data_IF_080963363554
#
_entry.id   IF_080963363554
#
_cell.length_a   1.000
_cell.length_b   1.000
_cell.length_c   1.000
_cell.angle_alpha   90.00
_cell.angle_beta   90.00
_cell.angle_gamma   90.00
#
_symmetry.space_group_name_H-M   'P 1'
#
loop_
_entity.id
_entity.type
_entity.pdbx_description
1 polymer ?
#
# COMPACT_ATOMS: atom_id res chain seq x y z
N UNK A 1 -0.99 11.68 23.52
CA UNK A 1 -1.93 11.84 22.10
C UNK A 1 -0.08 12.18 21.29
N UNK A 2 -0.57 11.40 20.50
CA UNK A 2 0.43 11.66 18.66
C UNK A 2 0.25 12.85 18.85
N UNK A 3 1.23 12.96 18.07
CA UNK A 3 0.97 14.46 16.66
C UNK A 3 1.87 13.94 15.63
N UNK A 4 0.46 13.26 14.18
CA UNK A 4 1.26 13.07 13.31
C UNK A 4 0.94 13.64 12.62
N UNK A 5 1.74 13.69 11.10
CA UNK A 5 2.00 14.17 10.12
C UNK A 5 1.93 13.07 8.91
N UNK A 6 1.28 13.75 8.30
CA UNK A 6 1.23 12.90 6.73
C UNK A 6 2.11 13.61 5.81
N UNK A 7 3.46 12.87 5.80
CA UNK A 7 4.68 12.99 5.08
C UNK A 7 4.98 12.17 3.86
N UNK A 8 4.29 11.98 2.97
CA UNK A 8 5.13 12.02 1.61
C UNK A 8 6.03 13.23 0.92
N UNK A 9 6.07 14.43 1.52
CA UNK A 9 7.12 15.22 1.14
C UNK A 9 6.73 15.98 -0.44
N UNK A 10 5.79 15.68 -0.87
CA UNK A 10 5.37 15.85 -2.18
C UNK A 10 6.00 17.47 -2.69
N UNK A 11 6.64 17.61 -4.08
CA UNK A 11 7.02 18.96 -4.35
C UNK A 11 6.07 19.50 -4.59
N UNK A 12 6.06 20.83 -4.40
CA UNK A 12 4.45 21.92 -4.24
C UNK A 12 4.61 21.83 -6.07
N UNK A 13 3.82 21.55 -6.34
CA UNK A 13 2.88 21.99 -7.98
C UNK A 13 3.63 20.21 -8.29
N UNK A 14 4.21 19.57 -8.08
CA UNK A 14 4.53 18.20 -8.38
C UNK A 14 3.55 17.37 -8.73
N UNK A 15 2.72 16.42 -9.73
CA UNK A 15 2.18 15.32 -9.71
C UNK A 15 2.86 14.20 -7.99
N UNK A 16 2.30 13.70 -7.72
CA UNK A 16 2.02 12.46 -7.18
C UNK A 16 2.53 11.27 -7.99
N UNK A 17 3.81 10.75 -7.27
CA UNK A 17 4.62 10.14 -8.26
C UNK A 17 4.93 8.65 -7.47
N UNK A 18 3.77 8.00 -6.54
CA UNK A 18 3.66 6.77 -6.19
C UNK A 18 4.35 5.74 -7.21
N UNK A 19 4.72 4.60 -6.49
CA UNK A 19 5.35 4.50 -4.57
C UNK A 19 6.43 5.27 -4.25
N UNK A 20 7.47 6.00 -5.25
CA UNK A 20 8.30 6.40 -4.87
C UNK A 20 8.05 7.97 -4.15
N UNK A 21 9.09 8.08 -3.20
CA UNK A 21 8.50 9.85 -3.07
C UNK A 21 10.23 10.64 -2.97
N UNK A 22 9.57 12.27 -2.86
CA UNK A 22 10.97 12.89 -3.16
C UNK A 22 12.00 12.59 -1.96
N UNK A 23 13.03 12.70 -2.43
CA UNK A 23 13.99 12.75 -1.90
C UNK A 23 14.21 13.82 -0.19
N UNK A 24 14.65 13.06 0.64
CA UNK A 24 14.39 14.25 2.61
C UNK A 24 15.38 15.06 2.82
N UNK A 25 14.97 15.71 3.34
CA UNK A 25 16.55 17.29 3.51
C UNK A 25 16.66 17.52 5.22
N UNK A 26 17.56 17.83 5.69
CA UNK A 26 17.33 18.55 7.12
C UNK A 26 16.55 19.17 7.63
N UNK A 27 16.34 20.30 7.03
CA UNK A 27 15.11 21.93 6.99
C UNK A 27 13.84 20.77 7.09
N UNK A 28 13.38 19.76 7.16
CA UNK A 28 12.19 18.97 7.05
C UNK A 28 12.48 18.05 8.30
N UNK A 29 13.68 17.90 8.67
CA UNK A 29 13.80 17.64 10.53
C UNK A 29 13.27 18.14 10.95
N UNK A 30 13.98 19.29 10.85
CA UNK A 30 14.22 20.42 12.03
C UNK A 30 12.43 21.43 12.08
N UNK A 31 11.92 21.14 10.66
CA UNK A 31 10.32 21.81 10.90
C UNK A 31 9.53 20.82 11.81
N UNK A 32 9.51 19.75 11.46
CA UNK A 32 8.89 17.91 12.32
C UNK A 32 9.25 18.33 13.82
N UNK A 33 10.46 19.02 14.18
CA UNK A 33 10.51 19.17 15.76
C UNK A 33 10.09 20.35 16.44
N UNK A 34 9.80 21.26 14.92
CA UNK A 34 9.11 22.59 15.55
C UNK A 34 7.73 22.36 15.66
N UNK A 35 7.24 21.61 14.66
CA UNK A 35 6.00 20.73 14.77
C UNK A 35 5.66 19.88 16.06
N UNK A 36 6.43 19.71 16.99
CA UNK A 36 6.58 18.44 17.56
C UNK A 36 5.94 17.62 17.13
N UNK A 37 6.43 16.66 16.29
CA UNK A 37 5.54 15.61 15.52
C UNK A 37 6.08 14.68 16.18
N UNK A 38 5.53 13.43 16.70
CA UNK A 38 5.62 12.35 17.04
C UNK A 38 5.52 11.05 16.07
N UNK A 39 5.23 11.11 15.21
CA UNK A 39 5.05 10.14 14.37
C UNK A 39 4.84 10.67 12.83
N UNK A 40 5.01 9.94 11.49
CA UNK A 40 5.15 10.53 10.28
C UNK A 40 3.82 9.29 9.83
N UNK A 41 2.54 9.60 9.26
CA UNK A 41 1.90 8.67 8.06
C UNK A 41 2.53 9.15 6.77
N UNK A 42 2.32 7.50 6.19
CA UNK A 42 3.15 7.23 4.56
C UNK A 42 4.34 8.23 4.46
N UNK A 43 5.42 7.95 4.79
CA UNK A 43 6.46 8.98 5.30
C UNK A 43 7.71 8.44 4.63
N UNK A 44 7.84 7.19 4.42
CA UNK A 44 9.20 6.50 4.11
C UNK A 44 9.42 5.25 3.26
N UNK A 45 10.08 5.04 2.57
CA UNK A 45 10.89 3.65 2.16
C UNK A 45 9.63 3.31 1.17
N UNK A 46 8.88 3.65 0.09
CA UNK A 46 8.01 3.24 -0.06
C UNK A 46 8.36 2.27 -2.05
N UNK A 47 9.14 2.26 -2.63
CA UNK A 47 9.57 1.70 -3.35
C UNK A 47 10.08 0.44 -3.90
N UNK A 48 9.59 -0.17 -2.85
CA UNK A 48 9.82 -1.15 -3.47
C UNK A 48 8.61 -2.08 -3.92
N UNK A 49 7.23 -1.59 -4.19
CA UNK A 49 6.28 -2.07 -5.30
C UNK A 49 6.93 -1.57 -6.58
N UNK A 50 7.64 -1.05 -6.91
CA UNK A 50 8.62 -0.72 -7.85
C UNK A 50 9.80 -2.23 -8.46
N UNK A 51 10.81 -2.01 -7.08
CA UNK A 51 11.26 -3.06 -6.79
C UNK A 51 12.51 -3.27 -6.06
N UNK A 52 12.63 -3.92 -5.61
CA UNK A 52 13.79 -4.47 -4.45
C UNK A 52 14.66 -4.12 -4.21
N UNK A 53 15.77 -4.26 -5.67
CA UNK A 53 16.49 -3.00 -5.67
C UNK A 53 16.78 -1.23 -5.62
N UNK A 54 15.34 -0.97 -6.15
CA UNK A 54 14.53 0.12 -6.02
C UNK A 54 14.49 1.06 -4.82
N UNK A 55 13.61 -0.29 -3.97
CA UNK A 55 13.81 0.00 -2.56
C UNK A 55 15.11 0.23 -1.49
N UNK A 56 16.02 -0.45 -1.82
CA UNK A 56 17.93 -0.22 -1.51
C UNK A 56 18.28 0.30 -1.85
N UNK A 57 17.78 1.39 -3.15
CA UNK A 57 18.23 2.58 -3.54
C UNK A 57 18.21 3.70 -2.78
N UNK A 58 16.65 3.75 -2.21
CA UNK A 58 15.80 4.56 -1.31
C UNK A 58 16.56 4.90 -0.35
N UNK A 59 16.92 3.13 0.25
CA UNK A 59 17.48 3.32 1.89
C UNK A 59 19.09 4.03 1.87
N UNK A 60 19.69 2.83 0.53
CA UNK A 60 21.23 3.03 1.04
C UNK A 60 22.13 3.80 0.13
N UNK A 61 21.14 4.90 -1.40
CA UNK A 61 21.90 5.20 -2.31
C UNK A 61 22.13 6.29 -1.41
N UNK A 62 23.69 6.92 -2.40
CA UNK A 62 23.99 7.96 -2.13
C UNK A 62 23.66 9.20 -2.49
N UNK A 63 22.87 10.20 -2.32
CA UNK A 63 22.64 11.69 -2.53
C UNK A 63 23.73 12.16 -3.58
N UNK A 64 23.42 12.76 -4.51
CA UNK A 64 24.77 13.37 -5.67
C UNK A 64 25.06 14.74 -4.31
N UNK A 65 26.66 14.93 -4.55
CA UNK A 65 27.61 15.25 -3.48
C UNK A 65 27.35 17.07 -3.81
N UNK A 66 26.48 17.57 -4.66
CA UNK A 66 26.01 18.45 -5.08
C UNK A 66 24.92 18.44 -3.68
N UNK A 67 23.86 17.82 -3.60
CA UNK A 67 22.79 17.31 -3.43
C UNK A 67 22.68 17.38 -1.80
N UNK A 68 24.02 16.74 -1.73
CA UNK A 68 24.52 16.62 0.17
C UNK A 68 24.92 17.61 0.26
N UNK A 69 25.82 18.81 0.05
CA UNK A 69 26.06 20.61 0.40
C UNK A 69 24.67 21.00 0.80
N UNK A 70 23.71 20.98 0.38
CA UNK A 70 22.28 21.63 0.47
C UNK A 70 21.52 20.48 1.84
N UNK A 71 21.84 19.66 2.23
CA UNK A 71 21.65 18.88 3.64
C UNK A 71 20.57 17.75 3.08
N UNK A 72 20.21 17.26 1.65
CA UNK A 72 20.07 16.14 1.23
C UNK A 72 20.50 14.62 1.96
N UNK A 73 19.64 13.66 2.24
CA UNK A 73 19.78 12.42 2.60
C UNK A 73 18.86 11.41 2.03
N UNK A 74 19.99 10.02 2.37
CA UNK A 74 18.53 8.87 2.08
C UNK A 74 17.93 8.59 2.83
N UNK A 75 17.06 7.42 2.78
CA UNK A 75 16.06 7.12 3.75
C UNK A 75 16.50 6.72 4.78
N UNK A 76 17.40 5.89 5.23
CA UNK A 76 18.24 5.55 6.13
C UNK A 76 18.30 6.94 7.44
N UNK A 77 19.33 7.62 6.47
CA UNK A 77 19.43 9.08 7.20
C UNK A 77 18.56 9.70 8.04
N UNK A 78 17.47 10.02 7.04
CA UNK A 78 16.88 10.23 7.12
C UNK A 78 15.53 9.46 8.63
N UNK A 79 15.63 9.04 8.34
CA UNK A 79 14.66 7.80 10.03
C UNK A 79 15.49 7.89 10.70
N UNK A 80 17.01 7.55 10.65
CA UNK A 80 17.92 7.92 11.93
C UNK A 80 17.46 9.03 12.49
N UNK A 81 17.79 10.20 12.03
CA UNK A 81 17.49 11.24 12.45
C UNK A 81 16.41 11.84 12.81
N UNK A 82 15.21 11.05 12.41
CA UNK A 82 13.52 11.29 12.98
C UNK A 82 13.57 10.64 14.30
N UNK A 83 14.41 9.33 14.31
CA UNK A 83 13.89 8.39 15.52
C UNK A 83 15.00 8.94 16.80
N UNK A 84 15.95 9.86 16.25
CA UNK A 84 16.99 10.48 17.50
C UNK A 84 16.20 11.22 17.62
N UNK A 85 14.96 11.98 17.13
CA UNK A 85 14.43 13.13 17.58
C UNK A 85 13.37 12.51 18.45
N UNK A 86 12.84 11.44 18.81
CA UNK A 86 11.67 11.05 19.18
C UNK A 86 10.57 10.84 18.09
N UNK A 87 11.16 10.90 17.08
CA UNK A 87 9.96 11.03 15.86
C UNK A 87 9.72 9.24 14.62
N UNK A 88 8.60 8.71 15.47
CA UNK A 88 8.75 7.73 14.25
C UNK A 88 8.07 7.62 13.14
N UNK A 89 9.11 7.32 12.01
CA UNK A 89 8.32 7.64 10.10
C UNK A 89 7.84 6.27 10.23
N UNK A 90 6.40 5.74 9.89
CA UNK A 90 6.05 4.70 9.46
C UNK A 90 6.47 4.59 8.03
N UNK A 91 7.28 3.58 7.65
CA UNK A 91 7.58 2.79 6.21
C UNK A 91 6.31 2.39 5.31
N UNK A 92 5.70 2.45 4.74
CA UNK A 92 5.05 2.29 3.68
C UNK A 92 5.36 1.09 2.65
N UNK A 93 4.30 0.08 3.11
CA UNK A 93 4.30 -1.38 2.25
C UNK A 93 2.52 -0.97 0.93
N UNK A 94 2.75 -0.66 0.09
CA UNK A 94 2.14 0.03 -1.26
C UNK A 94 1.70 -2.10 -1.46
N UNK A 95 0.38 -2.39 -0.96
CA UNK A 95 0.35 -3.31 -0.69
C UNK A 95 -0.70 -3.88 -1.89
N UNK A 96 -1.20 -3.10 -2.61
CA UNK A 96 -2.10 -3.21 -3.72
C UNK A 96 -1.69 -2.77 -5.12
N UNK A 97 -0.58 -1.78 -4.96
CA UNK A 97 -0.19 -0.91 -5.97
C UNK A 97 0.90 -2.26 -6.58
N UNK A 98 0.84 -2.86 -7.79
CA UNK A 98 1.97 -3.16 -8.85
C UNK A 98 2.86 -2.54 -9.36
N UNK A 99 4.01 -1.60 -10.16
CA UNK A 99 4.06 -0.73 -10.38
C UNK A 99 5.20 -0.95 -11.84
N UNK A 100 4.73 -0.33 -13.31
CA UNK A 100 5.70 -0.37 -13.92
C UNK A 100 6.09 0.72 -14.87
N UNK A 101 7.26 1.17 -14.66
CA UNK A 101 7.25 2.64 -15.29
C UNK A 101 7.83 2.77 -16.33
N UNK A 102 7.75 3.47 -17.64
CA UNK A 102 8.43 3.69 -18.80
C UNK A 102 9.75 4.09 -18.24
N UNK A 103 10.47 3.71 -19.48
CA UNK A 103 12.34 3.63 -19.04
C UNK A 103 13.48 4.14 -20.21
N UNK A 104 14.48 4.06 -19.85
CA UNK A 104 15.02 4.58 -21.39
C UNK A 104 16.78 3.97 -20.97
N UNK A 105 17.30 3.27 -21.66
CA UNK A 105 18.78 2.67 -21.17
C UNK A 105 19.32 3.14 -22.61
N UNK A 106 20.54 3.31 -22.11
CA UNK A 106 22.20 3.43 -23.10
C UNK A 106 22.33 1.80 -23.67
N UNK A 107 23.13 1.47 -24.70
CA UNK A 107 23.73 0.78 -25.27
C UNK A 107 24.56 -0.60 -24.34
N UNK A 108 24.91 0.07 -23.02
CA UNK A 108 24.94 -0.61 -22.28
C UNK A 108 23.77 -1.10 -21.35
N UNK A 109 23.10 -0.64 -21.22
CA UNK A 109 21.75 -1.21 -20.86
C UNK A 109 21.67 -0.25 -19.25
N UNK A 110 22.05 0.62 -18.94
CA UNK A 110 22.01 1.33 -18.15
C UNK A 110 20.85 2.41 -18.36
N UNK A 111 20.35 2.79 -17.46
CA UNK A 111 19.38 3.59 -16.98
C UNK A 111 19.65 4.90 -17.54
N UNK A 112 18.54 5.88 -18.27
CA UNK A 112 19.74 6.87 -18.34
C UNK A 112 18.19 8.20 -18.48
N UNK A 113 16.92 7.36 -18.57
CA UNK A 113 15.72 8.02 -18.03
C UNK A 113 14.69 7.02 -17.72
N UNK A 114 13.65 7.90 -16.72
CA UNK A 114 12.78 6.91 -16.11
C UNK A 114 11.59 7.78 -15.87
N UNK A 115 10.32 7.42 -15.84
CA UNK A 115 9.09 7.58 -15.55
C UNK A 115 8.68 9.44 -16.89
N UNK A 116 8.64 10.91 -15.88
CA UNK A 116 8.46 11.52 -16.51
C UNK A 116 9.93 12.01 -17.30
N UNK A 117 11.19 11.67 -17.17
CA UNK A 117 11.96 12.12 -18.47
C UNK A 117 12.25 10.65 -19.25
N UNK A 118 11.65 9.85 -19.10
CA UNK A 118 11.12 8.56 -20.27
C UNK A 118 10.18 8.79 -21.45
N UNK A 119 9.08 9.58 -20.59
CA UNK A 119 8.25 9.88 -21.49
C UNK A 119 7.19 8.58 -22.01
N UNK A 120 6.70 8.53 -23.51
CA UNK A 120 6.31 7.69 -24.32
C UNK A 120 7.11 6.45 -24.41
N UNK A 121 8.59 6.15 -23.55
CA UNK A 121 9.10 5.08 -24.29
C UNK A 121 8.41 3.70 -24.03
N UNK A 122 8.64 2.50 -25.07
CA UNK A 122 8.33 1.25 -24.91
C UNK A 122 9.04 0.47 -24.37
N UNK A 123 10.08 0.83 -23.66
CA UNK A 123 10.76 0.27 -22.49
C UNK A 123 10.43 0.22 -21.03
N UNK A 124 10.48 -0.77 -20.31
CA UNK A 124 10.18 -0.24 -18.74
C UNK A 124 11.01 -0.55 -17.61
N UNK A 125 10.49 -0.34 -16.12
CA UNK A 125 11.14 -0.30 -15.51
C UNK A 125 10.25 -1.10 -13.99
N UNK A 126 10.48 -2.21 -13.58
CA UNK A 126 9.35 -2.19 -12.66
C UNK A 126 9.64 -4.07 -11.88
N UNK A 127 9.05 -4.31 -11.75
CA UNK A 127 8.65 -6.04 -11.17
C UNK A 127 9.07 -6.76 -12.23
N UNK A 128 8.08 -6.31 -13.25
CA UNK A 128 8.62 -7.60 -14.56
C UNK A 128 9.95 -7.33 -15.10
N UNK A 129 10.91 -6.18 -15.23
CA UNK A 129 12.11 -6.32 -15.94
C UNK A 129 12.93 -6.86 -14.73
N UNK A 130 12.73 -6.78 -13.28
CA UNK A 130 13.38 -7.02 -12.20
C UNK A 130 13.12 -8.52 -11.99
N UNK A 131 11.86 -8.80 -12.72
CA UNK A 131 12.17 -10.61 -11.92
C UNK A 131 12.19 -11.89 -13.28
N UNK A 132 12.38 -10.40 -14.69
CA UNK A 132 12.94 -11.75 -16.30
C UNK A 132 13.95 -11.59 -15.92
N UNK A 133 15.13 -10.57 -15.86
CA UNK A 133 16.43 -10.12 -15.47
C UNK A 133 16.95 -9.25 -16.81
N UNK A 134 15.85 -8.75 -17.39
CA UNK A 134 15.56 -7.87 -18.39
C UNK A 134 16.57 -6.36 -18.30
N UNK A 135 17.60 -5.97 -18.83
CA UNK A 135 18.17 -4.75 -18.65
C UNK A 135 18.64 -4.81 -16.77
N UNK A 136 19.38 -6.02 -16.86
CA UNK A 136 20.09 -6.29 -14.99
C UNK A 136 21.23 -5.14 -15.10
N UNK A 137 21.31 -4.76 -15.78
CA UNK A 137 22.45 -3.68 -15.62
C UNK A 137 22.18 -2.45 -15.06
N UNK A 138 20.83 -1.85 -15.22
CA UNK A 138 20.15 -0.76 -14.60
C UNK A 138 19.90 -1.14 -13.08
N UNK A 139 19.97 -2.24 -12.33
CA UNK A 139 19.33 -2.73 -11.31
C UNK A 139 20.82 -3.03 -10.11
N UNK A 140 20.83 -2.28 -9.66
CA UNK A 140 22.40 -2.69 -8.60
C UNK A 140 22.16 -4.06 -8.02
N UNK A 141 21.25 -5.09 -7.97
CA UNK A 141 21.40 -6.34 -7.60
C UNK A 141 20.36 -6.94 -8.63
N UNK A 142 20.27 -8.14 -8.59
CA UNK A 142 19.17 -9.14 -9.55
C UNK A 142 17.89 -9.26 -8.21
N UNK A 143 17.51 -10.59 -8.99
CA UNK A 143 15.91 -11.37 -8.86
C UNK A 143 16.97 -12.30 -7.00
N UNK A 144 18.11 -13.10 -7.56
CA UNK A 144 19.12 -14.37 -7.59
C UNK A 144 19.48 -13.40 -6.04
N UNK A 145 20.07 -12.25 -6.06
CA UNK A 145 20.29 -11.91 -4.50
C UNK A 145 19.39 -11.60 -3.28
N UNK A 146 18.22 -11.57 -3.94
CA UNK A 146 17.00 -12.01 -3.07
C UNK A 146 16.41 -13.21 -2.74
N UNK A 147 16.32 -13.74 -3.82
CA UNK A 147 15.70 -15.27 -4.29
C UNK A 147 16.43 -16.10 -5.19
N UNK A 148 17.68 -16.67 -4.10
CA UNK A 148 18.60 -17.68 -4.81
C UNK A 148 18.52 -18.78 -5.75
N UNK A 149 17.18 -19.35 -5.64
CA UNK A 149 16.33 -20.23 -5.88
C UNK A 149 15.49 -19.92 -6.61
N UNK A 150 15.17 -18.71 -6.84
CA UNK A 150 14.04 -17.79 -7.84
C UNK A 150 12.77 -18.16 -7.05
N UNK A 151 11.72 -17.36 -7.34
CA UNK A 151 10.46 -17.46 -6.72
C UNK A 151 9.89 -18.54 -7.60
N UNK A 152 9.27 -18.99 -6.36
CA UNK A 152 8.37 -20.50 -7.20
C UNK A 152 6.90 -20.10 -6.06
N UNK A 153 5.74 -20.20 -7.95
CA UNK A 153 4.27 -20.10 -7.40
C UNK A 153 3.60 -21.33 -6.89
N UNK A 154 2.40 -21.05 -6.49
CA UNK A 154 1.64 -21.84 -5.75
C UNK A 154 1.21 -23.07 -6.88
N UNK A 155 1.96 -23.23 -8.07
CA UNK A 155 1.63 -24.18 -8.60
C UNK A 155 2.93 -24.79 -9.20
N UNK A 156 4.12 -24.64 -8.41
CA UNK A 156 5.40 -25.09 -8.49
C UNK A 156 6.21 -24.36 -9.41
N UNK A 157 5.49 -23.39 -9.87
CA UNK A 157 6.09 -23.03 -11.23
C UNK A 157 7.00 -21.92 -10.66
N UNK A 158 8.26 -21.32 -11.59
CA UNK A 158 9.21 -20.79 -11.51
C UNK A 158 8.65 -19.33 -11.79
N UNK A 159 8.65 -18.25 -11.41
CA UNK A 159 7.66 -16.82 -11.68
C UNK A 159 9.01 -16.18 -12.11
N UNK A 160 8.86 -15.65 -13.50
CA UNK A 160 9.53 -14.75 -14.58
C UNK A 160 8.94 -12.90 -14.62
N UNK A 161 7.78 -13.19 -14.71
CA UNK A 161 6.82 -11.87 -14.59
C UNK A 161 6.18 -11.31 -13.32
N UNK A 162 6.94 -10.83 -12.13
CA UNK A 162 6.37 -10.77 -10.89
C UNK A 162 4.84 -9.89 -10.75
N UNK A 163 5.09 -8.96 -12.07
CA UNK A 163 4.25 -7.99 -12.05
C UNK A 163 2.42 -8.41 -12.65
N UNK A 164 3.04 -9.76 -13.61
CA UNK A 164 1.60 -10.49 -13.80
C UNK A 164 1.00 -11.66 -13.12
N UNK A 165 2.29 -12.19 -12.14
CA UNK A 165 2.46 -13.21 -10.97
C UNK A 165 0.78 -12.47 -10.13
N UNK A 166 1.62 -11.70 -9.33
CA UNK A 166 0.81 -10.90 -8.21
C UNK A 166 0.02 -10.20 -8.91
N UNK A 167 -0.59 -9.66 -9.80
CA UNK A 167 -1.55 -9.21 -10.05
C UNK A 167 -3.27 -9.98 -9.98
N UNK A 168 -4.21 -8.87 -9.81
CA UNK A 168 -5.59 -9.67 -9.68
C UNK A 168 -6.04 -9.55 -11.40
N UNK A 169 -6.79 -11.03 -10.50
CA UNK A 169 -7.19 -11.36 -12.80
C UNK A 169 -8.79 -11.32 -12.58
N UNK A 170 -9.84 -10.94 -13.65
CA UNK A 170 -10.84 -10.45 -13.61
C UNK A 170 -10.82 -12.52 -14.15
N UNK A 171 -12.23 -12.56 -14.38
CA UNK A 171 -12.69 -13.52 -14.85
C UNK A 171 -12.55 -14.17 -15.81
N UNK A 172 -11.92 -12.88 -16.87
CA UNK A 172 -11.55 -13.60 -18.55
C UNK A 172 -9.86 -14.06 -18.40
N UNK A 173 -9.03 -13.14 -17.38
CA UNK A 173 -7.83 -12.96 -16.99
C UNK A 173 -6.95 -12.44 -17.27
N UNK A 174 -7.48 -11.20 -17.62
CA UNK A 174 -7.41 -9.73 -17.68
C UNK A 174 -6.43 -8.81 -16.51
N UNK A 175 -5.47 -8.74 -16.29
CA UNK A 175 -5.05 -7.83 -14.84
C UNK A 175 -6.00 -6.46 -15.21
N UNK A 176 -6.62 -6.52 -13.46
CA UNK A 176 -6.75 -5.41 -12.51
C UNK A 176 -6.47 -4.37 -12.54
N UNK A 177 -6.36 -3.12 -13.06
CA UNK A 177 -5.43 -1.64 -12.82
C UNK A 177 -6.34 -1.13 -11.62
N UNK A 178 -5.07 -0.45 -10.89
CA UNK A 178 -5.50 0.64 -10.21
C UNK A 178 -5.36 2.02 -10.48
N UNK A 179 -6.30 1.68 -11.22
CA UNK A 179 -6.69 3.05 -11.75
C UNK A 179 -6.89 4.76 -11.26
N UNK A 180 -6.55 4.71 -9.97
CA UNK A 180 -6.93 5.35 -9.23
C UNK A 180 -5.87 6.63 -8.83
N UNK A 181 -4.26 5.46 -8.85
CA UNK A 181 -3.30 6.14 -9.01
C UNK A 181 -2.63 6.38 -10.12
N UNK A 182 -3.02 6.27 -11.18
CA UNK A 182 -2.45 6.12 -12.73
C UNK A 182 -2.91 6.94 -13.30
N UNK A 183 -1.75 7.81 -13.94
CA UNK A 183 -2.06 9.68 -13.99
C UNK A 183 -2.59 9.54 -15.44
N UNK A 184 -3.97 9.49 -15.74
CA UNK A 184 -4.33 10.24 -16.71
C UNK A 184 -3.30 11.04 -18.50
N UNK A 185 -3.20 9.72 -19.18
CA UNK A 185 -2.12 10.51 -20.20
C UNK A 185 -0.52 10.39 -20.20
N UNK A 186 -0.54 9.60 -18.79
CA UNK A 186 0.86 9.32 -19.14
C UNK A 186 1.00 7.94 -18.87
N UNK A 187 2.14 7.21 -19.16
CA UNK A 187 2.11 5.41 -19.48
C UNK A 187 2.56 4.43 -18.28
N UNK A 188 2.55 5.13 -17.13
CA UNK A 188 3.26 4.06 -15.96
C UNK A 188 1.46 3.32 -16.17
N UNK A 189 2.13 2.00 -15.56
CA UNK A 189 0.92 1.17 -15.52
C UNK A 189 1.19 0.48 -13.70
N UNK A 190 0.10 0.49 -13.07
CA UNK A 190 -0.55 0.17 -11.88
C UNK A 190 -1.45 -0.97 -11.92
N UNK A 191 -0.63 -2.19 -11.65
CA UNK A 191 -2.09 -3.31 -11.61
C UNK A 191 -2.55 -3.20 -10.07
N UNK A 192 -3.89 -4.17 -9.61
CA UNK A 192 -3.65 -4.15 -8.05
C UNK A 192 -3.25 -5.60 -8.01
N UNK A 193 -2.38 -5.66 -7.05
CA UNK A 193 -1.74 -7.09 -6.99
C UNK A 193 -2.45 -7.49 -5.48
N UNK A 194 -2.78 -8.88 -5.33
CA UNK A 194 -3.30 -9.51 -5.27
C UNK A 194 -2.92 -10.64 -3.83
N UNK A 195 -3.40 -10.18 -2.60
CA UNK A 195 -2.49 -10.55 -1.14
C UNK A 195 -3.21 -11.96 -1.16
N UNK A 196 -4.32 -12.86 -1.82
CA UNK A 196 -4.46 -13.90 -1.63
C UNK A 196 -3.15 -14.82 -2.84
N UNK A 197 -2.00 -14.52 -3.40
CA UNK A 197 -1.12 -14.85 -4.17
C UNK A 197 0.13 -15.10 -2.70
N UNK A 198 0.59 -16.19 -2.62
CA UNK A 198 1.55 -16.08 -1.62
C UNK A 198 2.99 -15.82 -2.48
N UNK A 199 3.59 -15.18 -3.48
CA UNK A 199 4.62 -15.05 -4.33
C UNK A 199 4.56 -13.60 -3.57
N UNK A 200 3.22 -12.61 -3.72
CA UNK A 200 3.17 -11.44 -3.49
C UNK A 200 3.11 -11.59 -2.06
N UNK A 201 2.70 -12.10 -1.19
CA UNK A 201 2.70 -11.94 0.00
C UNK A 201 4.07 -12.12 1.03
N UNK A 202 5.07 -12.95 -0.06
CA UNK A 202 6.67 -13.14 0.53
C UNK A 202 7.13 -12.04 0.19
N UNK A 203 7.04 -11.33 -1.32
CA UNK A 203 7.65 -10.39 -2.15
C UNK A 203 7.07 -8.91 -0.82
N UNK A 204 5.72 -8.71 0.21
CA UNK A 204 5.78 -8.09 0.55
C UNK A 204 6.24 -7.85 2.31
N UNK A 205 6.85 -9.14 2.74
CA UNK A 205 7.82 -9.86 3.68
C UNK A 205 8.81 -9.24 3.77
N UNK A 206 9.60 -9.82 2.07
CA UNK A 206 10.80 -8.79 2.05
C UNK A 206 11.05 -7.76 2.23
N UNK A 207 10.32 -6.86 1.39
CA UNK A 207 10.13 -5.22 1.65
C UNK A 207 10.06 -4.74 2.93
N UNK A 208 8.80 -5.78 3.74
CA UNK A 208 8.95 -4.96 5.12
C UNK A 208 10.34 -5.30 5.94
N UNK A 209 11.20 -6.52 5.47
CA UNK A 209 12.38 -6.84 6.42
C UNK A 209 13.36 -5.44 6.07
N UNK A 210 13.46 -5.33 4.36
CA UNK A 210 14.53 -4.33 3.60
C UNK A 210 14.54 -3.03 4.58
N UNK A 211 13.04 -2.49 5.04
CA UNK A 211 12.26 -1.64 5.30
C UNK A 211 12.84 -1.19 7.08
N UNK A 212 12.55 -2.39 7.72
CA UNK A 212 13.07 -2.97 8.90
C UNK A 212 14.46 -2.59 9.06
N UNK A 213 15.36 -3.26 8.16
CA UNK A 213 16.96 -3.50 7.98
C UNK A 213 17.88 -1.83 7.75
N UNK A 214 16.86 -1.12 7.20
CA UNK A 214 17.00 0.51 6.87
C UNK A 214 16.70 1.35 8.20
N UNK A 215 16.16 0.53 9.25
CA UNK A 215 15.80 1.66 10.35
C UNK A 215 14.81 1.56 10.51
N UNK A 216 13.76 1.26 10.06
CA UNK A 216 12.27 1.73 10.44
C UNK A 216 11.96 0.75 11.25
N UNK A 217 11.09 1.57 12.21
CA UNK A 217 10.48 0.97 13.21
C UNK A 217 9.13 0.82 13.78
N UNK A 218 8.55 1.59 12.76
CA UNK A 218 6.87 1.21 12.36
C UNK A 218 6.48 1.34 11.04
N UNK A 219 5.58 0.06 10.64
CA UNK A 219 5.14 -0.22 9.44
C UNK A 219 4.08 0.10 8.91
N UNK A 220 3.54 1.07 8.34
CA UNK A 220 1.98 1.43 7.03
C UNK A 220 1.87 0.17 6.65
N UNK A 221 0.89 -0.94 6.72
CA UNK A 221 0.59 -1.56 5.38
C UNK A 221 -0.52 -0.92 4.61
N UNK A 222 -0.38 -0.39 3.62
CA UNK A 222 -1.49 0.74 2.67
C UNK A 222 -2.69 -0.40 2.07
N UNK A 223 -3.76 0.32 2.12
CA UNK A 223 -4.75 -0.43 1.38
C UNK A 223 -4.95 -2.14 1.71
N UNK A 224 -5.96 -1.84 3.19
CA UNK A 224 -5.60 -2.91 3.81
C UNK A 224 -6.70 -4.44 3.59
N UNK A 225 -7.49 -4.00 2.82
CA UNK A 225 -8.88 -4.75 2.90
C UNK A 225 -8.64 -5.28 1.07
N UNK A 226 -7.39 -5.78 0.94
CA UNK A 226 -7.87 -6.67 -0.16
C UNK A 226 -7.68 -8.45 -0.10
N UNK A 227 -8.32 -8.52 -1.02
CA UNK A 227 -8.50 -8.24 -2.25
C UNK A 227 -9.85 -7.31 -2.90
N UNK A 228 -10.70 -7.01 -1.81
CA UNK A 228 -12.14 -6.35 -1.88
C UNK A 228 -12.02 -4.82 -2.91
N UNK A 229 -11.06 -4.71 -2.44
CA UNK A 229 -10.65 -3.20 -3.90
C UNK A 229 -11.02 -3.81 -5.27
N UNK A 230 -10.57 -5.42 -5.32
CA UNK A 230 -10.89 -5.60 -7.32
C UNK A 230 -12.37 -6.06 -6.95
N UNK A 231 -12.98 -6.51 -5.86
CA UNK A 231 -14.56 -6.59 -6.12
C UNK A 231 -15.30 -5.77 -6.72
N UNK A 232 -15.33 -4.54 -6.59
CA UNK A 232 -15.29 -3.11 -7.13
C UNK A 232 -15.14 -3.38 -8.86
N UNK A 233 -13.77 -4.08 -9.39
CA UNK A 233 -13.49 -4.07 -10.77
C UNK A 233 -13.52 -5.39 -11.33
N UNK A 234 -14.24 -6.16 -10.96
CA UNK A 234 -14.91 -7.50 -11.44
C UNK A 234 -14.40 -8.61 -10.42
N UNK A 235 -13.89 -8.74 -8.99
CA UNK A 235 -13.31 -9.63 -8.56
C UNK A 235 -12.01 -10.13 -9.31
N UNK A 236 -11.44 -10.70 -8.31
CA UNK A 236 -10.10 -11.47 -8.31
C UNK A 236 -10.09 -12.77 -8.73
N UNK A 237 -10.19 -13.85 -9.70
CA UNK A 237 -10.21 -14.89 -10.52
C UNK A 237 -8.61 -15.54 -10.65
N UNK A 238 -7.98 -14.84 -9.94
CA UNK A 238 -6.53 -15.63 -10.03
C UNK A 238 -6.65 -17.13 -9.19
N UNK A 239 -5.13 -17.62 -9.91
CA UNK A 239 -5.46 -19.08 -9.70
C UNK A 239 -5.75 -19.37 -7.43
N UNK A 240 -4.75 -18.68 -7.29
CA UNK A 240 -5.08 -18.88 -5.75
C UNK A 240 -6.35 -18.23 -5.22
N UNK A 241 -6.68 -17.36 -5.68
CA UNK A 241 -8.03 -16.65 -5.39
C UNK A 241 -9.72 -18.02 -5.74
N UNK A 242 -9.54 -18.48 -6.90
CA UNK A 242 -10.23 -19.87 -6.77
C UNK A 242 -9.92 -20.94 -6.42
N UNK A 243 -8.62 -21.52 -6.23
CA UNK A 243 -8.23 -22.32 -5.45
C UNK A 243 -8.30 -22.43 -3.63
N UNK A 244 -8.58 -20.98 -2.85
CA UNK A 244 -8.78 -20.73 -2.40
C UNK A 244 -10.36 -20.96 -1.86
N UNK A 245 -10.96 -20.71 -2.41
CA UNK A 245 -12.43 -20.83 -2.69
C UNK A 245 -13.06 -21.77 -2.37
N UNK A 246 -12.40 -22.43 -3.38
CA UNK A 246 -13.07 -24.03 -3.26
C UNK A 246 -12.49 -24.95 -1.97
N UNK A 247 -11.64 -24.51 -1.22
CA UNK A 247 -10.89 -24.94 0.04
C UNK A 247 -11.88 -24.23 0.46
N UNK A 248 -11.95 -23.03 0.64
CA UNK A 248 -13.53 -22.43 1.74
C UNK A 248 -14.59 -22.85 1.29
N UNK A 249 -15.16 -23.25 0.29
CA UNK A 249 -16.45 -24.01 0.34
C UNK A 249 -16.13 -25.76 0.70
N UNK A 250 -15.19 -26.58 0.26
CA UNK A 250 -15.07 -27.97 1.82
C UNK A 250 -14.97 -27.41 2.90
N UNK A 251 -14.18 -26.48 3.33
CA UNK A 251 -14.83 -26.53 4.88
C UNK A 251 -15.89 -26.04 5.30
N UNK A 252 -16.93 -25.26 4.62
CA UNK A 252 -18.29 -24.63 4.80
C UNK A 252 -19.18 -26.19 4.44
N UNK A 253 -18.80 -27.13 3.58
CA UNK A 253 -19.47 -28.34 3.36
C UNK A 253 -19.54 -28.87 5.02
N UNK A 254 -18.36 -29.37 5.31
CA UNK A 254 -17.91 -30.33 6.30
C UNK A 254 -18.38 -30.11 8.06
N UNK A 255 -18.24 -28.11 7.60
CA UNK A 255 -18.90 -27.37 8.69
C UNK A 255 -20.71 -27.22 8.85
N UNK A 256 -21.30 -28.04 7.71
CA UNK A 256 -22.77 -28.08 7.07
C UNK A 256 -23.54 -26.28 7.26
N UNK A 257 -22.21 -25.84 6.52
CA UNK A 257 -23.16 -24.05 6.94
C UNK A 257 -23.01 -23.70 4.94
N UNK A 258 -23.32 -24.62 3.89
CA UNK A 258 -23.14 -24.44 2.45
C UNK A 258 -25.04 -24.60 2.80
N UNK A 259 -25.26 -23.18 1.73
CA UNK A 259 -27.20 -22.84 1.51
C UNK A 259 -27.33 -24.01 0.25
N UNK A 260 -28.32 -24.66 0.26
CA UNK A 260 -29.27 -24.91 -0.64
C UNK A 260 -28.56 -24.89 -2.15
N UNK A 261 -28.40 -23.94 -2.43
CA UNK A 261 -28.09 -23.06 -3.73
C UNK A 261 -26.78 -24.14 -3.72
N UNK A 262 -25.90 -25.05 -3.32
CA UNK A 262 -24.42 -25.47 -3.68
C UNK A 262 -25.58 -27.75 -3.57
N UNK A 263 -26.40 -27.26 -3.45
CA UNK A 263 -27.23 -28.90 -3.73
C UNK A 263 -27.11 -29.68 -4.63
N UNK A 264 -26.41 -30.40 -5.06
CA UNK A 264 -26.18 -31.18 -6.41
C UNK A 264 -24.71 -30.42 -7.16
N UNK A 265 -23.91 -29.32 -6.71
CA UNK A 265 -22.68 -29.24 -6.96
C UNK A 265 -21.73 -29.80 -6.62
N UNK A 266 -20.73 -30.39 -6.72
CA UNK A 266 -19.31 -31.07 -6.55
C UNK A 266 -18.76 -29.86 -6.19
N UNK A 267 -18.70 -29.71 -5.29
CA UNK A 267 -17.61 -28.81 -4.39
C UNK A 267 -16.41 -29.57 -3.97
N UNK A 268 -15.80 -30.50 -5.06
CA UNK A 268 -14.08 -30.97 -5.08
C UNK A 268 -13.67 -30.46 -5.86
N UNK A 269 -14.26 -30.56 -7.45
CA UNK A 269 -14.04 -29.52 -8.15
C UNK A 269 -14.47 -28.51 -8.98
N UNK A 270 -15.29 -27.64 -8.26
CA UNK A 270 -15.74 -26.54 -8.28
C UNK A 270 -14.46 -25.47 -8.48
N UNK A 271 -15.01 -25.02 -9.89
CA UNK A 271 -14.17 -23.71 -10.18
C UNK A 271 -15.02 -22.37 -10.28
N UNK A 272 -14.89 -21.65 -9.45
CA UNK A 272 -15.98 -20.24 -9.81
C UNK A 272 -15.91 -19.58 -11.13
N UNK A 273 -15.06 -19.41 -11.70
CA UNK A 273 -14.35 -18.78 -12.62
C UNK A 273 -14.61 -19.12 -13.80
N UNK A 274 -14.66 -20.73 -14.23
CA UNK A 274 -15.26 -21.61 -15.32
C UNK A 274 -16.50 -21.52 -15.15
N UNK A 275 -16.94 -21.87 -13.90
CA UNK A 275 -18.53 -21.60 -13.87
C UNK A 275 -18.97 -20.30 -14.21
N UNK A 276 -18.61 -19.36 -13.82
CA UNK A 276 -19.13 -18.09 -14.52
C UNK A 276 -19.21 -17.77 -16.15
N UNK A 277 -18.18 -18.18 -16.65
CA UNK A 277 -17.99 -18.03 -18.14
C UNK A 277 -18.46 -19.40 -18.78
N UNK A 278 -18.87 -20.63 -18.33
CA UNK A 278 -19.57 -21.15 -19.29
C UNK A 278 -20.92 -21.13 -19.14
N UNK A 279 -21.58 -20.31 -18.27
CA UNK A 279 -23.10 -20.09 -17.83
C UNK A 279 -22.87 -18.61 -18.78
N UNK A 280 -21.72 -18.16 -19.26
CA UNK A 280 -21.70 -16.97 -19.71
C UNK A 280 -22.47 -15.17 -18.93
N UNK A 281 -22.20 -15.94 -17.71
CA UNK A 281 -22.64 -14.96 -16.38
C UNK A 281 -21.43 -13.95 -16.40
N UNK A 282 -21.27 -12.60 -16.22
CA UNK A 282 -20.16 -11.73 -15.82
C UNK A 282 -20.75 -11.60 -14.19
N UNK A 283 -19.64 -11.35 -13.87
CA UNK A 283 -19.37 -11.34 -12.20
C UNK A 283 -19.49 -10.04 -11.32
N UNK A 284 -20.93 -9.81 -10.90
CA UNK A 284 -21.16 -8.62 -10.17
C UNK A 284 -21.82 -8.95 -9.00
N UNK A 285 -22.68 -8.47 -8.01
CA UNK A 285 -22.82 -8.35 -6.84
C UNK A 285 -24.33 -9.74 -7.15
N UNK A 286 -24.76 -9.99 -8.29
CA UNK A 286 -26.27 -10.72 -8.07
C UNK A 286 -25.50 -11.88 -9.03
N UNK A 287 -24.48 -12.11 -9.41
CA UNK A 287 -23.91 -13.32 -9.63
C UNK A 287 -23.73 -14.61 -8.70
N UNK A 288 -23.97 -15.78 -9.46
CA UNK A 288 -24.72 -16.90 -8.66
C UNK A 288 -23.26 -16.74 -7.21
N UNK A 289 -23.74 -17.54 -6.59
CA UNK A 289 -22.62 -17.40 -5.08
C UNK A 289 -22.12 -16.37 -4.63
N UNK A 290 -22.11 -15.13 -5.33
CA UNK A 290 -21.73 -13.78 -5.08
C UNK A 290 -20.99 -13.46 -3.23
N UNK A 291 -22.12 -14.03 -2.74
CA UNK A 291 -22.10 -14.01 -1.06
C UNK A 291 -21.14 -14.34 -0.72
N UNK A 292 -21.15 -15.89 -1.43
CA UNK A 292 -19.86 -16.95 -0.04
C UNK A 292 -18.31 -16.56 -1.18
N UNK A 293 -18.16 -15.73 -2.07
CA UNK A 293 -17.20 -15.75 -2.71
C UNK A 293 -16.82 -13.98 -2.02
N UNK A 294 -17.68 -13.13 -1.61
CA UNK A 294 -17.61 -12.22 -1.05
C UNK A 294 -16.75 -12.45 0.39
N UNK A 295 -17.86 -13.54 1.24
CA UNK A 295 -17.30 -13.88 2.69
C UNK A 295 -15.57 -14.34 2.55
N UNK A 296 -15.60 -15.43 1.49
CA UNK A 296 -14.04 -16.16 1.34
C UNK A 296 -13.09 -14.75 1.85
N UNK A 297 -13.23 -13.89 0.61
CA UNK A 297 -12.58 -12.71 0.75
C UNK A 297 -12.65 -11.94 1.53
N UNK A 298 -13.10 -11.68 2.84
CA UNK A 298 -13.79 -11.05 3.56
C UNK A 298 -12.41 -12.06 4.91
N UNK A 299 -12.70 -13.25 4.83
CA UNK A 299 -12.06 -13.94 5.75
C UNK A 299 -10.21 -13.74 5.02
N UNK A 300 -10.16 -13.94 4.17
CA UNK A 300 -8.96 -14.09 3.54
C UNK A 300 -7.90 -12.57 3.82
N UNK A 301 -9.20 -11.00 3.86
CA UNK A 301 -8.46 -10.33 4.13
C UNK A 301 -7.86 -10.15 5.74
N UNK A 302 -8.63 -10.72 6.27
CA UNK A 302 -8.47 -11.29 7.90
C UNK A 302 -7.22 -11.62 8.56
N UNK A 303 -6.59 -12.84 7.72
CA UNK A 303 -5.78 -13.97 7.46
C UNK A 303 -5.00 -13.37 7.20
N UNK A 304 -4.60 -12.84 5.79
CA UNK A 304 -3.61 -12.42 4.64
C UNK A 304 -3.37 -11.35 6.09
N UNK A 305 -3.79 -9.99 6.16
CA UNK A 305 -3.33 -8.75 6.45
C UNK A 305 -3.02 -9.41 8.09
N UNK A 306 -3.18 -10.19 8.89
CA UNK A 306 -3.21 -10.69 10.48
C UNK A 306 -1.48 -10.88 10.13
N UNK A 307 -0.90 -12.40 8.74
CA UNK A 307 0.26 -12.85 8.65
C UNK A 307 1.14 -11.62 8.38
N UNK A 308 0.95 -10.63 8.03
CA UNK A 308 2.01 -9.39 7.84
C UNK A 308 2.14 -8.53 9.27
N UNK A 309 1.50 -8.42 9.68
CA UNK A 309 1.21 -7.85 10.61
C UNK A 309 1.95 -8.53 11.78
N UNK A 310 1.63 -9.66 12.15
CA UNK A 310 2.33 -10.68 12.83
C UNK A 310 4.08 -11.09 12.09
N UNK A 311 4.25 -10.82 10.91
CA UNK A 311 5.70 -10.62 10.79
C UNK A 311 6.09 -9.65 11.10
N UNK A 312 5.45 -8.20 11.17
CA UNK A 312 6.42 -7.30 11.83
C UNK A 312 6.39 -7.32 12.95
N UNK A 313 5.66 -8.01 13.92
CA UNK A 313 5.66 -8.02 15.03
C UNK A 313 7.19 -9.33 15.50
N UNK A 314 6.89 -10.05 14.91
CA UNK A 314 7.90 -10.68 14.93
C UNK A 314 9.52 -10.36 14.47
N UNK A 315 9.52 -9.18 13.79
CA UNK A 315 10.85 -8.55 13.16
C UNK A 315 11.24 -7.76 14.68
N UNK A 316 10.46 -7.57 15.54
CA UNK A 316 10.99 -6.70 17.07
C UNK A 316 11.58 -7.67 17.56
N UNK A 317 11.73 -8.78 17.65
CA UNK A 317 12.32 -9.91 18.44
C UNK A 317 13.87 -9.82 17.53
N UNK A 318 13.72 -9.79 16.57
CA UNK A 318 14.92 -9.90 15.49
C UNK A 318 16.16 -8.66 15.52
N UNK A 319 15.31 -7.87 15.66
CA UNK A 319 16.08 -6.46 15.89
C UNK A 319 15.99 -5.83 16.81
N UNK A 320 15.96 -6.47 17.96
CA UNK A 320 15.71 -6.43 19.67
C UNK A 320 15.15 -4.82 20.44
N UNK A 321 14.06 -4.45 19.98
CA UNK A 321 13.58 -3.26 19.30
C UNK A 321 11.60 -3.62 18.94
N UNK A 322 10.73 -2.72 19.82
CA UNK A 322 9.25 -2.87 19.58
C UNK A 322 9.16 -2.41 18.07
N UNK A 323 8.74 -3.09 17.42
CA UNK A 323 8.10 -2.43 15.94
C UNK A 323 6.64 -2.31 16.13
N UNK A 324 6.19 -1.07 15.31
CA UNK A 324 4.75 -1.25 15.65
C UNK A 324 3.99 -1.23 13.72
N UNK A 325 3.30 -1.09 13.42
CA UNK A 325 1.76 -1.49 12.59
C UNK A 325 1.12 -0.80 12.52
N UNK A 326 0.77 -0.06 11.38
CA UNK A 326 -0.76 0.20 11.26
C UNK A 326 -1.17 -0.39 9.73
N UNK A 327 -2.42 0.11 9.36
CA UNK A 327 -3.07 0.01 8.00
C UNK A 327 -3.96 1.47 7.50
N UNK A 328 -3.82 1.82 6.71
CA UNK A 328 -4.64 2.54 5.76
C UNK A 328 -6.25 2.17 5.93
N UNK A 329 -7.03 2.40 6.88
CA UNK A 329 -8.06 1.96 7.42
C UNK A 329 -9.09 2.72 6.44
N UNK A 330 -9.29 3.37 5.19
CA UNK A 330 -9.66 3.96 4.54
C UNK A 330 -11.39 4.46 4.96
N UNK A 331 -11.50 5.25 5.55
CA UNK A 331 -13.05 5.77 5.88
C UNK A 331 -13.54 5.16 7.34
N UNK A 332 -12.51 4.09 7.51
CA UNK A 332 -12.88 3.25 8.54
C UNK A 332 -14.21 2.56 8.78
N UNK A 333 -14.33 1.60 7.29
CA UNK A 333 -15.47 0.66 6.68
C UNK A 333 -15.34 -0.57 7.60
N UNK A 334 -16.64 -0.99 8.12
CA UNK A 334 -17.01 -1.99 8.59
C UNK A 334 -16.07 -3.54 8.07
N UNK A 335 -15.52 -3.84 6.83
CA UNK A 335 -14.31 -4.34 6.19
C UNK A 335 -12.78 -4.62 7.23
N UNK A 336 -13.27 -3.12 7.85
CA UNK A 336 -11.39 -3.81 8.27
C UNK A 336 -11.45 -4.30 10.02
N UNK A 337 -12.88 -3.94 10.46
CA UNK A 337 -13.22 -4.25 11.85
C UNK A 337 -12.37 -5.95 12.38
N UNK A 338 -12.44 -6.82 11.26
CA UNK A 338 -11.83 -7.92 11.88
C UNK A 338 -10.22 -8.12 11.57
N UNK A 339 -9.70 -6.82 11.42
CA UNK A 339 -8.24 -6.59 11.54
C UNK A 339 -7.81 -5.43 12.34
N UNK A 340 -8.73 -4.25 12.56
CA UNK A 340 -8.59 -3.38 13.74
C UNK A 340 -7.59 -4.28 15.06
N UNK A 341 -8.52 -5.06 15.49
CA UNK A 341 -6.99 -5.56 16.67
C UNK A 341 -6.06 -6.14 16.60
N UNK A 342 -5.13 -6.29 15.19
CA UNK A 342 -4.00 -6.52 14.73
C UNK A 342 -3.24 -5.72 14.73
N UNK A 343 -3.27 -4.22 14.57
CA UNK A 343 -2.46 -2.57 14.83
C UNK A 343 -2.22 -2.03 15.82
N UNK A 344 -1.94 -1.22 16.01
CA UNK A 344 -1.22 -0.57 17.15
C UNK A 344 -1.77 0.37 16.74
N UNK A 345 -1.63 1.27 15.74
CA UNK A 345 -2.61 2.21 15.30
C UNK A 345 -3.48 1.85 14.23
N UNK A 346 -4.88 3.44 14.31
CA UNK A 346 -5.34 2.97 13.22
C UNK A 346 -5.06 4.12 12.54
N UNK A 347 -4.74 4.94 11.16
CA UNK A 347 -4.40 5.47 10.69
C UNK A 347 -5.70 5.09 9.43
N UNK A 348 -6.59 6.38 9.39
CA UNK A 348 -7.59 6.33 8.12
C UNK A 348 -7.53 7.80 7.56
N UNK A 349 -7.62 7.28 6.17
CA UNK A 349 -8.65 8.63 5.34
C UNK A 349 -9.94 8.78 5.25
N UNK A 350 -9.79 10.45 5.29
CA UNK A 350 -11.37 10.67 5.12
C UNK A 350 -12.05 10.34 4.05
N UNK A 351 -13.51 9.83 4.14
CA UNK A 351 -14.02 9.62 2.54
C UNK A 351 -14.21 11.15 1.71
N UNK A 352 -14.51 12.18 2.98
CA UNK A 352 -14.89 13.39 2.04
C UNK A 352 -14.65 14.58 3.18
N UNK A 353 -13.48 15.30 3.57
CA UNK A 353 -12.78 16.39 4.02
C UNK A 353 -13.61 17.35 4.62
N UNK A 354 -14.75 17.33 5.46
CA UNK A 354 -15.65 18.42 6.05
C UNK A 354 -15.67 18.98 7.21
N UNK A 355 -16.19 20.62 7.63
CA UNK A 355 -16.13 21.04 9.04
C UNK A 355 -17.15 19.91 10.00
N UNK A 356 -17.12 20.10 11.28
CA UNK A 356 -18.21 19.59 11.52
C UNK A 356 -18.85 18.36 11.70
N UNK A 357 -17.58 17.87 11.73
CA UNK A 357 -18.01 16.07 11.54
C UNK A 357 -17.61 15.22 12.95
N UNK A 358 -18.65 15.78 13.92
CA UNK A 358 -18.24 14.67 15.02
C UNK A 358 -18.70 13.58 15.40
N UNK A 359 -19.51 13.09 14.74
CA UNK A 359 -20.36 12.02 14.40
C UNK A 359 -19.56 10.89 14.19
N UNK A 360 -18.40 11.95 12.95
CA UNK A 360 -17.31 10.79 12.01
C UNK A 360 -16.25 10.71 13.31
N UNK A 361 -15.94 11.87 14.03
CA UNK A 361 -14.75 11.66 14.67
C UNK A 361 -14.89 10.89 15.84
N UNK A 362 -15.99 10.18 16.93
CA UNK A 362 -16.93 9.66 17.66
C UNK A 362 -16.89 8.35 16.87
N UNK A 363 -17.04 8.24 16.22
CA UNK A 363 -16.98 6.78 14.98
C UNK A 363 -15.32 6.32 15.28
N UNK A 364 -14.24 7.36 14.80
CA UNK A 364 -13.52 6.81 14.71
C UNK A 364 -12.56 6.47 15.95
N UNK A 365 -13.15 7.74 17.13
CA UNK A 365 -12.62 6.77 18.32
C UNK A 365 -12.62 5.56 19.17
N UNK A 366 -14.13 5.69 18.74
CA UNK A 366 -14.78 4.28 19.08
C UNK A 366 -14.17 2.77 18.26
N UNK A 367 -13.66 3.07 16.97
CA UNK A 367 -13.23 2.21 16.27
C UNK A 367 -11.96 1.90 16.39
N UNK A 368 -11.16 2.70 17.04
CA UNK A 368 -9.53 2.74 17.77
C UNK A 368 -9.70 2.03 19.02
N UNK A 369 -10.68 1.80 19.57
CA UNK A 369 -10.65 0.89 20.93
C UNK A 369 -9.78 1.10 21.66
N UNK A 370 -9.73 2.46 21.98
CA UNK A 370 -8.48 2.89 22.93
C UNK A 370 -6.69 2.93 22.49
N UNK A 371 -6.79 2.67 21.26
CA UNK A 371 -5.31 3.01 20.17
C UNK A 371 -5.43 4.50 19.79
N UNK A 372 -4.00 5.23 19.56
CA UNK A 372 -4.13 6.00 18.84
C UNK A 372 -4.69 6.14 17.29
N UNK A 373 -5.58 6.97 16.80
CA UNK A 373 -6.24 7.42 15.49
C UNK A 373 -6.23 8.50 15.10
N UNK A 374 -5.13 8.43 14.16
CA UNK A 374 -4.62 9.32 12.76
C UNK A 374 -5.56 9.80 12.21
N UNK A 375 -5.97 10.83 11.49
CA UNK A 375 -7.01 10.94 10.53
C UNK A 375 -6.20 11.55 9.70
N UNK A 376 -6.64 11.19 8.50
CA UNK A 376 -5.96 12.28 7.30
C UNK A 376 -6.62 12.86 6.15
N UNK A 377 -6.73 13.80 6.05
CA UNK A 377 -7.40 14.47 5.30
C UNK A 377 -7.28 13.72 3.67
N UNK A 378 -8.76 13.65 2.80
CA UNK A 378 -8.50 13.59 1.70
C UNK A 378 -8.27 14.32 0.38
N UNK A 379 -7.85 14.51 -0.41
CA UNK A 379 -7.18 16.17 -0.99
C UNK A 379 -8.35 15.85 -2.19
N UNK A 380 -9.21 15.08 -2.56
CA UNK A 380 -9.77 14.46 -3.88
C UNK A 380 -11.37 14.91 -3.48
N UNK A 381 -11.91 15.59 -2.17
CA UNK A 381 -12.88 15.69 -1.71
C UNK A 381 -13.18 16.34 -0.80
N UNK A 382 -14.16 17.54 -0.78
CA UNK A 382 -14.63 18.37 0.35
C UNK A 382 -14.07 19.89 0.20
N UNK A 383 -13.74 20.37 1.53
CA UNK A 383 -13.25 21.85 1.76
C UNK A 383 -11.59 22.07 1.31
N UNK A 384 -11.07 21.08 1.41
CA UNK A 384 -9.40 21.49 1.45
C UNK A 384 -8.89 21.62 -0.02
N UNK A 385 -9.24 22.35 -1.29
CA UNK A 385 -9.02 23.05 -2.11
C UNK A 385 -9.80 24.58 -1.76
N UNK A 386 -10.63 24.61 -1.43
CA UNK A 386 -10.69 25.84 -1.09
C UNK A 386 -10.18 26.91 0.40
N UNK A 387 -9.98 25.64 1.03
CA UNK A 387 -9.05 25.95 2.50
C UNK A 387 -7.64 26.43 1.96
N UNK A 388 -6.98 25.96 1.00
CA UNK A 388 -5.92 25.94 0.36
C UNK A 388 -5.72 27.31 -0.53
N UNK A 389 -6.96 27.62 -0.65
CA UNK A 389 -7.07 29.18 -2.01
C UNK A 389 -6.95 29.98 -0.76
N UNK A 390 -7.89 29.81 0.36
CA UNK A 390 -7.84 31.00 1.47
C UNK A 390 -6.48 31.29 1.79
N UNK A 391 -6.18 30.28 2.13
CA UNK A 391 -4.26 29.97 2.54
C UNK A 391 -3.41 30.95 2.18
N UNK A 392 -3.57 30.46 0.37
CA UNK A 392 -2.60 31.18 -0.14
C UNK A 392 -2.78 32.67 -0.15
N UNK A 393 -4.10 32.89 0.04
CA UNK A 393 -4.26 34.75 -0.08
C UNK A 393 -4.12 35.30 1.21
N UNK A 394 -3.43 34.32 2.61
CA UNK A 394 -3.54 34.82 3.78
C UNK A 394 -5.34 35.20 4.75
N UNK A 395 -6.00 33.97 4.71
CA UNK A 395 -7.18 34.17 5.03
C UNK A 395 -7.48 32.69 5.59
N UNK A 396 -8.70 32.00 6.08
CA UNK A 396 -8.71 30.84 6.83
C UNK A 396 -8.04 30.59 7.47
N UNK A 397 -6.91 30.97 8.21
CA UNK A 397 -6.11 30.56 8.86
C UNK A 397 -7.34 30.16 10.78
N UNK A 398 -8.07 30.38 10.76
CA UNK A 398 -9.03 29.80 12.04
C UNK A 398 -9.76 28.89 11.61
N UNK A 399 -10.07 29.04 10.27
CA UNK A 399 -10.58 27.41 9.45
C UNK A 399 -9.56 26.23 9.78
N UNK A 400 -8.49 26.62 9.53
CA UNK A 400 -7.55 25.62 9.67
C UNK A 400 -7.06 25.21 11.21
N UNK A 401 -7.04 25.84 11.59
CA UNK A 401 -7.17 25.68 13.73
C UNK A 401 -8.00 25.07 13.81
N UNK A 402 -9.52 25.17 13.21
CA UNK A 402 -11.00 24.47 13.62
C UNK A 402 -10.45 22.88 13.32
N UNK A 403 -10.54 22.84 12.03
CA UNK A 403 -10.03 21.55 11.29
C UNK A 403 -8.65 20.45 11.89
N UNK A 404 -7.57 20.99 11.98
CA UNK A 404 -6.49 20.18 13.19
C UNK A 404 -7.66 19.97 14.69
N UNK A 405 -8.10 20.89 15.12
CA UNK A 405 -8.58 20.95 16.91
C UNK A 405 -9.57 19.66 16.84
N UNK A 406 -10.64 19.67 15.73
CA UNK A 406 -11.60 18.71 15.57
C UNK A 406 -11.43 17.67 15.92
N UNK A 407 -10.43 16.84 15.01
CA UNK A 407 -10.36 15.25 15.59
C UNK A 407 -9.93 15.04 17.13
N UNK A 408 -8.96 15.76 17.34
CA UNK A 408 -8.34 16.20 18.60
C UNK A 408 -9.58 16.73 19.85
N UNK A 409 -10.82 17.12 20.02
CA UNK A 409 -11.74 17.44 21.10
C UNK A 409 -12.50 16.14 21.03
N UNK A 410 -12.24 14.99 20.17
CA UNK A 410 -12.95 13.34 20.34
C UNK A 410 -12.10 12.34 20.25
N UNK A 411 -10.37 12.75 20.29
CA UNK A 411 -9.19 11.88 20.85
C UNK A 411 -8.90 11.13 19.91
N UNK A 412 -9.12 11.81 18.86
CA UNK A 412 -8.23 11.16 17.30
C UNK A 412 -7.21 12.30 17.25
N UNK A 413 -6.55 11.91 16.19
CA UNK A 413 -5.23 13.09 16.18
C UNK A 413 -5.59 13.27 14.11
N UNK A 414 -5.76 14.34 13.98
CA UNK A 414 -5.74 14.99 12.22
C UNK A 414 -4.75 15.17 11.96
N UNK A 415 -3.52 14.37 11.38
CA UNK A 415 -2.66 14.96 10.25
C UNK A 415 -2.57 15.37 9.45
N UNK A 416 -1.52 16.65 9.02
CA UNK A 416 -1.94 17.41 7.75
C UNK A 416 -0.76 17.17 6.71
N UNK A 417 -0.81 17.32 5.47
CA UNK A 417 0.13 17.15 4.67
C UNK A 417 1.28 17.85 4.52
N UNK A 418 2.45 17.42 5.00
CA UNK A 418 3.56 18.19 5.07
C UNK A 418 4.00 18.24 2.97
N UNK A 419 4.37 19.90 2.96
CA UNK A 419 4.98 20.63 2.03
C UNK A 419 3.99 20.82 0.39
N UNK A 420 2.29 20.80 1.26
CA UNK A 420 1.26 21.49 0.00
C UNK A 420 1.43 23.04 0.14
#
# INVERSE_FOLDING_TARGET
MERAIYFDAWQRRGACQHPSMPMRNLDMIEDLKRYHATMLVWSAMGGGSISLPYLEREINGIPDPRLRIYGYLNEREYVHLCRESGIDPFAIVYEVQDWEFPAKFDENGKLTALNVTAGDSEDWYGLREFSNGTHDAAFPTTLKDYYPEGIINSAGETVTDLHREAASLDQYGNPIHAKWVEVKGRRAECYQACRNNPVWRNYLKKIIYMQAKGGARAIQLDECELPMTSMGSGGCFCRDCVSQFTEFLKARRDEEKLGPEWNGIDVESFNYRDYLNEQGIRFHKQAPFYRDYWEFQMRAVKKYFTELADYVHALSVEFGEKMRVSGNFYNLMPTYYPIQPTVDVVITEMAHTLLHQPYFFRYCAGFGGGKPVIVTENPYGGMMAELLEMLDRGRGYDLYRVFLMEASVYGCNMSIPYGA
#
